data_IF_830708977497
#
_entry.id   IF_830708977497
#
_cell.length_a   1.000
_cell.length_b   1.000
_cell.length_c   1.000
_cell.angle_alpha   90.00
_cell.angle_beta   90.00
_cell.angle_gamma   90.00
#
_symmetry.space_group_name_H-M   'P 1'
#
loop_
_entity.id
_entity.type
_entity.pdbx_description
1 polymer ?
#
# COMPACT_ATOMS: atom_id res chain seq x y z
N UNK A 1 -0.02 -5.13 -7.17
CA UNK A 1 1.28 -4.23 -6.39
C UNK A 1 1.88 -3.49 -6.99
N UNK A 2 1.78 -1.97 -6.60
CA UNK A 2 1.86 -0.94 -6.40
C UNK A 2 3.44 -0.61 -7.56
N UNK A 3 4.14 -1.56 -6.92
CA UNK A 3 5.97 -1.61 -7.60
C UNK A 3 6.42 -2.60 -7.84
N UNK A 4 5.72 -3.31 -8.64
CA UNK A 4 5.96 -4.75 -9.52
C UNK A 4 6.94 -5.69 -9.29
N UNK A 5 7.10 -5.56 -8.31
CA UNK A 5 8.24 -6.40 -7.36
C UNK A 5 7.64 -6.50 -6.13
N UNK A 6 8.44 -7.92 -5.07
CA UNK A 6 7.92 -8.31 -3.58
C UNK A 6 8.31 -7.37 -2.86
N UNK A 7 7.87 -6.98 -1.75
CA UNK A 7 8.33 -6.69 -0.66
C UNK A 7 9.72 -6.63 -0.82
N UNK A 8 10.70 -6.17 0.00
CA UNK A 8 11.90 -6.50 0.01
C UNK A 8 12.95 -6.58 -0.80
N UNK A 9 12.50 -6.20 -2.17
CA UNK A 9 13.08 -7.26 -3.26
C UNK A 9 14.80 -6.23 -3.22
N UNK A 10 15.88 -6.56 -3.50
CA UNK A 10 15.93 -8.11 -3.85
C UNK A 10 15.95 -9.38 -3.05
N UNK A 11 15.76 -8.84 -1.90
CA UNK A 11 16.09 -10.30 -0.82
C UNK A 11 15.15 -11.31 -0.82
N UNK A 12 15.44 -12.37 -0.51
CA UNK A 12 15.38 -14.04 -0.14
C UNK A 12 14.06 -13.49 0.37
N UNK A 13 12.92 -14.47 0.01
CA UNK A 13 11.50 -14.32 0.63
C UNK A 13 11.72 -14.70 2.09
N UNK A 14 12.88 -15.49 2.62
CA UNK A 14 13.07 -16.08 3.89
C UNK A 14 13.92 -15.46 4.57
N UNK A 15 14.68 -14.36 4.11
CA UNK A 15 15.37 -13.55 4.75
C UNK A 15 14.01 -11.88 5.30
N UNK A 16 13.02 -11.98 3.95
CA UNK A 16 12.23 -10.87 4.21
C UNK A 16 11.36 -11.13 5.44
N UNK A 17 10.93 -12.31 5.48
CA UNK A 17 9.89 -13.00 6.08
C UNK A 17 10.79 -12.72 7.81
N UNK A 18 11.85 -13.29 7.81
CA UNK A 18 12.87 -12.74 9.43
C UNK A 18 12.93 -11.03 9.88
N UNK A 19 13.05 -10.48 8.52
CA UNK A 19 13.24 -8.91 8.84
C UNK A 19 11.73 -8.59 9.46
N UNK A 20 10.61 -8.94 8.73
CA UNK A 20 9.09 -8.60 9.18
C UNK A 20 8.97 -8.93 10.71
N UNK A 21 9.54 -10.45 10.56
CA UNK A 21 8.68 -10.73 11.69
C UNK A 21 9.53 -10.90 12.81
N UNK A 22 10.89 -11.02 12.88
CA UNK A 22 11.72 -10.78 14.07
C UNK A 22 12.25 -9.09 14.03
N UNK A 23 12.77 -8.80 13.10
CA UNK A 23 13.00 -7.23 13.26
C UNK A 23 11.84 -5.90 13.28
N UNK A 24 10.84 -6.61 12.99
CA UNK A 24 9.83 -5.46 12.68
C UNK A 24 9.66 -4.35 11.72
N UNK A 25 10.32 -5.59 10.79
CA UNK A 25 10.75 -4.06 9.24
C UNK A 25 9.78 -4.11 8.53
N UNK A 26 9.07 -2.84 7.97
CA UNK A 26 8.14 -2.66 7.45
C UNK A 26 8.48 -2.21 5.67
N UNK A 27 8.24 -2.99 4.59
CA UNK A 27 8.97 -2.11 3.63
C UNK A 27 8.21 -0.99 3.42
N UNK A 28 10.15 -0.04 3.00
CA UNK A 28 9.42 1.58 2.66
C UNK A 28 8.86 1.82 1.38
N UNK A 29 7.59 2.59 1.89
CA UNK A 29 6.91 2.59 0.31
C UNK A 29 8.00 3.83 -0.50
N UNK A 30 8.36 3.34 -1.29
CA UNK A 30 9.55 4.15 -2.25
C UNK A 30 8.80 4.45 -3.38
N UNK A 31 7.61 4.30 -3.61
CA UNK A 31 7.42 5.06 -4.99
C UNK A 31 7.79 6.29 -5.32
N UNK A 32 8.96 6.46 -6.00
CA UNK A 32 9.72 7.60 -7.03
C UNK A 32 8.88 7.89 -7.69
N UNK A 33 7.73 7.34 -8.15
CA UNK A 33 6.28 7.79 -9.28
C UNK A 33 5.60 8.33 -8.79
N UNK A 34 6.09 9.43 -9.39
CA UNK A 34 4.51 11.42 -9.33
C UNK A 34 3.28 10.42 -9.77
N UNK A 35 2.80 9.67 -10.04
CA UNK A 35 1.48 8.99 -9.55
C UNK A 35 0.96 7.71 -8.27
N UNK A 36 1.55 8.76 -7.45
CA UNK A 36 0.97 7.72 -6.23
C UNK A 36 0.58 8.40 -5.49
N UNK A 37 -0.76 8.43 -5.12
CA UNK A 37 -1.37 10.00 -4.17
C UNK A 37 -0.53 9.79 -2.81
N UNK A 38 -0.26 11.07 -2.16
CA UNK A 38 0.01 11.09 -0.73
C UNK A 38 -0.93 10.40 0.25
N UNK A 39 -1.93 10.51 0.26
CA UNK A 39 -3.47 10.14 1.10
C UNK A 39 -3.24 8.33 0.66
N UNK A 40 -2.85 7.67 -0.19
CA UNK A 40 -2.47 6.51 -0.14
C UNK A 40 -1.30 5.86 0.54
N UNK A 41 -0.39 6.81 0.26
CA UNK A 41 0.88 6.82 0.77
C UNK A 41 0.87 6.60 2.41
N UNK A 42 0.02 7.32 3.07
CA UNK A 42 -0.43 7.90 4.68
C UNK A 42 -1.03 6.65 4.76
N UNK A 43 -2.24 5.62 4.45
CA UNK A 43 -3.03 4.70 4.43
C UNK A 43 -1.98 3.48 4.27
N UNK A 44 -1.16 3.36 3.93
CA UNK A 44 -0.33 2.11 3.69
C UNK A 44 0.54 2.36 4.83
N UNK A 45 0.95 3.47 4.97
CA UNK A 45 1.35 3.69 7.05
C UNK A 45 0.92 3.24 8.01
N UNK A 46 -0.10 4.06 8.22
CA UNK A 46 -0.91 3.26 8.99
C UNK A 46 -1.65 1.95 8.95
N UNK A 47 -1.78 1.23 7.87
CA UNK A 47 -1.98 0.27 7.93
C UNK A 47 -0.37 -1.34 8.22
N UNK A 48 0.60 -0.47 8.45
CA UNK A 48 1.51 -1.20 8.74
C UNK A 48 1.80 -0.93 10.07
N UNK A 49 1.59 -0.10 10.95
CA UNK A 49 1.90 0.79 12.08
C UNK A 49 2.28 -0.66 13.11
N UNK A 50 3.56 -0.26 13.74
CA UNK A 50 3.52 -1.62 14.89
C UNK A 50 2.66 -2.04 15.80
N UNK A 51 1.89 -1.11 16.64
CA UNK A 51 0.91 -1.07 17.15
C UNK A 51 -0.61 -1.52 16.55
N UNK A 52 -1.19 -2.54 16.94
CA UNK A 52 -2.48 -3.16 16.13
C UNK A 52 -3.63 -2.20 16.62
N UNK A 53 -3.57 -1.23 17.19
CA UNK A 53 -4.96 -0.93 17.86
C UNK A 53 -4.59 0.78 16.95
N UNK A 54 -3.39 0.95 16.32
CA UNK A 54 -3.64 2.27 15.59
C UNK A 54 -3.62 2.16 13.63
N UNK A 55 -3.63 0.72 13.82
CA UNK A 55 -4.35 -0.36 12.65
C UNK A 55 -5.30 0.22 12.28
N UNK A 56 -6.22 0.68 10.55
CA UNK A 56 -7.33 0.95 10.54
C UNK A 56 -8.04 -0.55 10.47
N UNK A 57 -9.61 -0.58 10.77
CA UNK A 57 -10.35 -1.78 10.47
C UNK A 57 -10.17 -1.69 8.65
N UNK A 58 -10.63 -3.12 8.32
CA UNK A 58 -11.29 -2.94 7.12
C UNK A 58 -11.98 -2.01 6.06
N UNK A 59 -13.11 -1.85 7.12
CA UNK A 59 -14.26 -0.48 6.45
C UNK A 59 -14.02 0.70 6.62
N UNK A 60 -13.19 1.22 7.74
CA UNK A 60 -12.27 2.75 7.44
C UNK A 60 -11.41 2.59 6.08
N UNK A 61 -10.64 1.04 5.82
CA UNK A 61 -9.69 1.50 4.91
C UNK A 61 -10.55 1.31 3.56
N UNK A 62 -11.69 0.47 3.43
CA UNK A 62 -12.34 0.89 2.17
C UNK A 62 -13.45 2.09 1.92
N UNK A 63 -13.83 2.74 3.05
CA UNK A 63 -13.70 4.41 3.23
C UNK A 63 -13.13 5.12 2.47
N UNK A 64 -11.83 5.26 2.83
CA UNK A 64 -10.52 5.76 3.06
C UNK A 64 -10.30 5.97 0.96
N UNK A 65 -10.51 4.39 0.73
CA UNK A 65 -10.12 4.22 -0.75
C UNK A 65 -10.88 4.66 -1.35
N UNK A 66 -11.99 4.52 -1.33
CA UNK A 66 -13.21 5.13 -2.35
C UNK A 66 -13.25 6.51 -2.44
N UNK A 67 -12.70 7.45 -1.13
CA UNK A 67 -12.25 9.17 -1.00
C UNK A 67 -11.05 9.34 -2.08
N UNK A 68 -10.36 8.20 -2.23
CA UNK A 68 -8.88 8.31 -2.64
C UNK A 68 -9.27 8.01 -3.97
N UNK A 69 -10.06 7.04 -4.17
CA UNK A 69 -10.50 6.62 -5.80
C UNK A 69 -11.10 7.90 -6.48
N UNK A 70 -12.20 8.46 -5.84
CA UNK A 70 -12.81 9.67 -6.13
C UNK A 70 -12.13 11.25 -6.73
N UNK A 71 -11.15 11.43 -5.70
CA UNK A 71 -9.78 12.24 -5.90
C UNK A 71 -9.43 12.11 -7.00
N UNK A 72 -8.73 10.94 -7.36
CA UNK A 72 -7.27 10.57 -8.76
C UNK A 72 -8.27 10.15 -10.37
N UNK A 73 -10.07 9.98 -9.89
CA UNK A 73 -10.44 9.63 -11.26
C UNK A 73 -10.92 10.93 -12.10
N UNK A 74 -10.74 12.30 -11.13
CA UNK A 74 -10.96 13.56 -11.91
C UNK A 74 -9.57 13.99 -12.87
N UNK A 75 -8.53 13.11 -12.58
CA UNK A 75 -7.59 13.04 -13.44
C UNK A 75 -7.38 11.82 -14.03
N UNK A 76 -7.92 10.97 -14.04
CA UNK A 76 -7.67 10.09 -15.55
C UNK A 76 -6.99 9.27 -15.30
N UNK A 77 -6.27 8.37 -14.04
CA UNK A 77 -5.32 7.74 -13.36
C UNK A 77 -5.27 6.30 -13.19
N UNK A 78 -6.77 6.54 -12.16
CA UNK A 78 -7.00 4.80 -11.60
C UNK A 78 -7.40 3.55 -13.10
N UNK A 79 -7.96 4.47 -13.65
CA UNK A 79 -8.74 3.21 -14.64
C UNK A 79 -7.87 2.70 -15.03
N UNK A 80 -6.50 2.79 -15.36
CA UNK A 80 -5.51 1.67 -15.74
C UNK A 80 -4.88 0.91 -14.83
N UNK A 81 -4.46 1.51 -13.56
CA UNK A 81 -3.98 0.46 -12.49
C UNK A 81 -4.48 -0.40 -12.23
N UNK A 82 -5.84 -0.30 -11.44
CA UNK A 82 -7.22 -0.96 -10.61
C UNK A 82 -7.92 -1.82 -11.80
N UNK A 83 -7.45 -2.26 -12.65
CA UNK A 83 -8.20 -3.29 -13.43
C UNK A 83 -8.40 -4.56 -12.62
N UNK A 84 -9.52 -4.28 -11.61
CA UNK A 84 -9.53 -5.50 -10.94
C UNK A 84 -9.94 -6.67 -11.80
N UNK A 85 -9.91 -7.94 -11.64
CA UNK A 85 -10.15 -8.80 -13.00
C UNK A 85 -11.22 -9.57 -12.77
N UNK A 86 -11.80 -9.13 -11.54
CA UNK A 86 -13.87 -9.73 -10.80
C UNK A 86 -14.77 -8.99 -11.66
N UNK A 87 -14.30 -10.18 -12.86
CA UNK A 87 -15.84 -9.88 -13.44
C UNK A 87 -17.08 -11.19 -12.78
#
# INVERSE_FOLDING_TARGET
MFEGYPAFHPMAPEDAAQQTCLQGMRPSFKTKSKSCPPELKELVGECWDPEAVVRPTFAEVIVRLDKIVAHCTKHGWLKETFKLPWK
#
